data_IF_929963844532
#
_entry.id   IF_929963844532
#
_cell.length_a   1.000
_cell.length_b   1.000
_cell.length_c   1.000
_cell.angle_alpha   90.00
_cell.angle_beta   90.00
_cell.angle_gamma   90.00
#
_symmetry.space_group_name_H-M   'P 1'
#
loop_
_entity.id
_entity.type
_entity.pdbx_description
1 polymer ?
#
# COMPACT_ATOMS: atom_id res chain seq x y z
N UNK A 1 -13.38 18.01 4.25
CA UNK A 1 -12.03 17.97 3.39
C UNK A 1 -12.35 15.92 3.47
N UNK A 2 -12.37 15.42 2.65
CA UNK A 2 -13.21 13.50 2.38
C UNK A 2 -11.16 13.17 2.27
N UNK A 3 -9.81 13.53 1.96
CA UNK A 3 -8.76 13.12 1.85
C UNK A 3 -8.75 11.82 2.78
N UNK A 4 -8.56 12.57 3.85
CA UNK A 4 -8.05 12.13 5.33
C UNK A 4 -8.64 10.66 5.00
N UNK A 5 -10.30 10.52 4.73
CA UNK A 5 -11.01 9.08 4.46
C UNK A 5 -10.26 8.24 3.70
N UNK A 6 -9.82 8.83 2.75
CA UNK A 6 -9.30 8.12 1.17
C UNK A 6 -7.89 7.31 1.56
N UNK A 7 -7.18 8.10 2.71
CA UNK A 7 -5.85 7.15 3.31
C UNK A 7 -6.41 5.77 3.62
N UNK A 8 -7.55 5.46 4.64
CA UNK A 8 -7.68 4.24 5.05
C UNK A 8 -7.99 2.86 4.22
N UNK A 9 -9.10 3.99 3.20
CA UNK A 9 -9.51 3.00 1.75
C UNK A 9 -8.25 2.36 0.92
N UNK A 10 -7.47 2.82 0.57
CA UNK A 10 -6.19 3.24 -0.29
C UNK A 10 -5.49 2.09 0.12
N UNK A 11 -4.81 2.35 1.88
CA UNK A 11 -3.75 1.52 2.50
C UNK A 11 -4.69 -0.32 2.35
N UNK A 12 -6.00 -0.16 2.80
CA UNK A 12 -6.67 -1.34 2.92
C UNK A 12 -6.47 -2.47 1.46
N UNK A 13 -6.95 -1.62 0.22
CA UNK A 13 -6.99 -1.98 -1.14
C UNK A 13 -5.40 -2.76 -1.47
N UNK A 14 -4.04 -2.01 -0.85
CA UNK A 14 -2.96 -1.97 -1.59
C UNK A 14 -3.06 -3.70 -0.25
N UNK A 15 -2.75 -3.60 1.10
CA UNK A 15 -2.61 -4.28 2.05
C UNK A 15 -2.84 -5.63 1.78
N UNK A 16 -4.41 -5.66 1.10
CA UNK A 16 -5.68 -7.15 0.57
C UNK A 16 -4.81 -7.57 -0.96
N UNK A 17 -4.11 -6.46 -1.68
CA UNK A 17 -3.24 -6.90 -2.66
C UNK A 17 -2.48 -7.86 -2.52
N UNK A 18 -1.64 -6.99 -1.79
CA UNK A 18 0.00 -7.77 -1.24
C UNK A 18 -0.24 -9.10 -0.66
N UNK A 19 -1.19 -9.28 -0.02
CA UNK A 19 -1.32 -10.72 1.22
C UNK A 19 -1.68 -11.62 -0.19
N UNK A 20 -2.68 -10.95 -1.02
CA UNK A 20 -3.39 -11.84 -1.96
C UNK A 20 -2.15 -12.11 -3.18
N UNK A 21 -1.32 -11.60 -3.55
CA UNK A 21 0.03 -11.70 -4.00
C UNK A 21 1.03 -12.80 -3.26
N UNK A 22 0.99 -12.43 -2.50
CA UNK A 22 2.23 -13.60 -1.55
C UNK A 22 1.80 -14.29 -1.31
N UNK A 23 0.04 -14.77 -0.92
CA UNK A 23 -0.18 -15.98 -0.63
C UNK A 23 -0.14 -17.19 -2.03
N UNK A 24 -0.68 -16.39 -3.10
CA UNK A 24 -0.52 -17.35 -4.72
C UNK A 24 0.63 -17.55 -4.91
N UNK A 25 1.74 -16.77 -4.55
CA UNK A 25 3.65 -16.72 -4.67
C UNK A 25 3.89 -18.01 -3.82
N UNK A 26 3.28 -18.23 -2.66
CA UNK A 26 3.58 -19.08 -1.47
C UNK A 26 2.76 -20.45 -2.30
N UNK A 27 2.00 -20.59 -2.41
CA UNK A 27 0.88 -21.93 -3.11
C UNK A 27 1.56 -22.25 -4.56
N UNK A 28 2.17 -21.14 -5.07
CA UNK A 28 3.02 -21.72 -6.50
C UNK A 28 4.65 -22.15 -6.23
N UNK A 29 5.06 -21.50 -5.03
CA UNK A 29 5.89 -22.18 -4.65
C UNK A 29 5.84 -23.43 -4.25
N UNK A 30 5.05 -23.73 -3.82
CA UNK A 30 4.66 -25.08 -2.98
C UNK A 30 4.13 -26.18 -3.94
N UNK A 31 3.78 -25.66 -5.47
CA UNK A 31 3.26 -26.01 -6.18
C UNK A 31 4.85 -26.64 -7.01
N UNK A 32 5.67 -25.85 -7.06
CA UNK A 32 6.56 -25.96 -7.62
C UNK A 32 7.95 -26.94 -7.37
N UNK A 33 8.33 -27.47 -6.15
CA UNK A 33 9.40 -28.25 -5.57
C UNK A 33 8.77 -29.91 -6.27
N UNK A 34 9.69 -30.29 -7.18
CA UNK A 34 9.74 -31.93 -7.33
C UNK A 34 9.74 -32.54 -6.56
N UNK A 35 8.88 -33.51 -6.81
CA UNK A 35 8.51 -34.77 -5.29
C UNK A 35 9.41 -35.58 -5.78
N UNK A 36 10.68 -35.71 -5.15
CA UNK A 36 11.59 -36.75 -5.49
C UNK A 36 11.50 -37.60 -4.47
N UNK A 37 10.68 -38.61 -4.42
CA UNK A 37 10.85 -39.74 -3.86
C UNK A 37 9.90 -40.03 -2.32
N UNK A 38 8.69 -41.23 -2.51
CA UNK A 38 9.08 -41.55 -1.34
C UNK A 38 7.97 -41.21 -0.74
N UNK A 39 6.96 -42.29 -0.16
CA UNK A 39 5.35 -42.36 0.74
C UNK A 39 4.34 -40.95 0.80
N UNK A 40 3.56 -40.91 -0.06
CA UNK A 40 2.57 -39.81 0.23
C UNK A 40 1.15 -40.08 1.33
N UNK A 41 1.91 -39.79 2.53
CA UNK A 41 0.63 -38.96 2.95
C UNK A 41 -0.33 -38.11 2.50
N UNK A 42 -1.45 -38.41 1.71
CA UNK A 42 -2.18 -37.29 1.09
C UNK A 42 -3.18 -37.10 2.28
N UNK A 43 -2.90 -35.83 2.84
CA UNK A 43 -3.45 -35.18 3.49
C UNK A 43 -4.39 -34.46 2.62
N UNK A 44 -6.10 -35.14 2.51
CA UNK A 44 -6.65 -34.72 2.22
C UNK A 44 -7.30 -33.19 2.40
N UNK A 45 -7.33 -32.63 0.86
CA UNK A 45 -8.20 -31.19 0.79
C UNK A 45 -8.08 -30.36 -0.65
N UNK A 46 -8.34 -30.46 -1.66
CA UNK A 46 -8.59 -29.52 -3.05
C UNK A 46 -8.44 -30.04 -4.08
N UNK A 47 -9.36 -30.67 -5.23
CA UNK A 47 -8.64 -30.73 -6.36
C UNK A 47 -8.50 -29.66 -6.97
N UNK A 48 -7.50 -30.33 -8.53
CA UNK A 48 -6.40 -29.44 -8.81
C UNK A 48 -6.84 -28.32 -10.40
N UNK A 49 -8.61 -28.15 -10.33
CA UNK A 49 -9.16 -27.89 -11.07
C UNK A 49 -10.54 -26.72 -10.94
N UNK A 50 -10.79 -26.19 -10.05
CA UNK A 50 -11.71 -25.64 -9.31
C UNK A 50 -11.25 -24.28 -8.66
N UNK A 51 -9.73 -23.76 -8.43
CA UNK A 51 -9.33 -23.44 -7.14
C UNK A 51 -9.34 -21.59 -7.20
N UNK A 52 -9.74 -21.14 -8.59
CA UNK A 52 -9.19 -19.53 -8.63
C UNK A 52 -10.81 -19.10 -7.36
N UNK A 53 -11.61 -19.53 -8.05
CA UNK A 53 -13.16 -19.07 -7.25
C UNK A 53 -13.45 -19.41 -5.70
N UNK A 54 -12.93 -20.13 -5.27
CA UNK A 54 -12.94 -20.77 -4.42
C UNK A 54 -11.76 -19.40 -2.88
N UNK A 55 -10.79 -19.98 -3.47
CA UNK A 55 -9.88 -19.30 -2.67
C UNK A 55 -9.85 -17.56 -3.21
N UNK A 56 -10.06 -17.08 -3.94
CA UNK A 56 -10.81 -15.44 -3.98
C UNK A 56 -11.24 -15.19 -2.73
N UNK A 57 -12.29 -16.41 -3.02
CA UNK A 57 -13.39 -16.23 -2.10
C UNK A 57 -13.12 -16.40 -0.25
N UNK A 58 -12.32 -17.08 0.05
CA UNK A 58 -11.33 -17.43 1.17
C UNK A 58 -10.70 -16.33 1.18
N UNK A 59 -9.66 -15.96 0.32
CA UNK A 59 -9.06 -15.16 0.85
C UNK A 59 -9.69 -13.64 1.03
N UNK A 60 -11.16 -13.30 -0.02
CA UNK A 60 -11.58 -12.18 0.39
C UNK A 60 -12.77 -11.92 2.04
N UNK A 61 -13.09 -13.66 2.06
CA UNK A 61 -13.23 -13.80 3.52
C UNK A 61 -12.67 -13.43 4.54
N UNK A 62 -11.78 -13.85 4.59
CA UNK A 62 -10.21 -13.97 5.59
C UNK A 62 -9.79 -12.63 5.70
N UNK A 63 -9.83 -11.65 4.75
CA UNK A 63 -9.81 -10.33 4.94
C UNK A 63 -11.06 -8.96 5.41
N UNK A 64 -11.93 -9.56 5.48
CA UNK A 64 -13.04 -8.90 5.80
C UNK A 64 -13.20 -9.54 7.02
N UNK A 65 -12.53 -10.53 7.65
CA UNK A 65 -12.77 -11.02 9.11
C UNK A 65 -11.05 -10.22 9.55
N UNK A 66 -10.12 -9.62 8.80
CA UNK A 66 -8.75 -9.18 9.45
C UNK A 66 -9.35 -8.51 10.78
N UNK A 67 -8.70 -8.29 11.96
CA UNK A 67 -8.87 -7.31 12.52
C UNK A 67 -9.06 -5.57 12.33
N UNK A 68 -7.72 -5.41 11.43
CA UNK A 68 -7.74 -4.01 10.62
C UNK A 68 -9.32 -3.59 9.77
N UNK A 69 -9.69 -4.18 8.91
CA UNK A 69 -11.00 -3.90 8.34
C UNK A 69 -12.18 -4.19 8.83
N UNK A 70 -12.26 -5.02 10.21
CA UNK A 70 -13.55 -4.92 11.14
C UNK A 70 -13.16 -3.56 11.68
N UNK A 71 -11.95 -3.06 12.54
CA UNK A 71 -11.85 -1.98 13.27
C UNK A 71 -12.12 -0.67 12.48
N UNK A 72 -11.64 -1.10 10.81
CA UNK A 72 -12.39 0.56 10.58
C UNK A 72 -13.89 0.41 10.21
N UNK A 73 -14.36 -0.74 9.83
CA UNK A 73 -15.85 -0.21 9.55
C UNK A 73 -16.85 -0.01 10.48
N UNK A 74 -16.20 -0.66 11.83
CA UNK A 74 -16.84 -0.37 13.18
C UNK A 74 -16.06 0.92 13.91
N UNK A 75 -15.17 1.52 13.63
CA UNK A 75 -15.00 2.63 13.59
C UNK A 75 -15.88 3.52 12.92
N UNK A 76 -15.89 3.45 11.48
CA UNK A 76 -16.46 4.60 10.50
C UNK A 76 -18.43 4.50 11.20
N UNK A 77 -18.81 3.23 11.87
CA UNK A 77 -20.13 3.25 11.80
C UNK A 77 -20.23 4.43 13.65
N UNK A 78 -19.01 3.42 14.02
CA UNK A 78 -19.11 4.70 15.70
C UNK A 78 -19.19 6.30 15.26
N UNK A 79 -17.98 6.55 14.15
CA UNK A 79 -17.56 7.94 14.37
C UNK A 79 -19.01 8.46 13.44
N UNK A 80 -19.68 8.15 12.55
CA UNK A 80 -21.51 8.38 11.89
C UNK A 80 -22.38 8.33 13.16
N UNK A 81 -22.45 7.55 13.80
CA UNK A 81 -23.56 7.60 14.96
C UNK A 81 -23.20 8.51 15.70
N UNK A 82 -21.61 8.53 16.53
CA UNK A 82 -21.25 9.18 18.23
C UNK A 82 -20.52 10.60 18.03
N UNK A 83 -20.64 11.36 16.96
CA UNK A 83 -20.47 12.70 16.48
C UNK A 83 -19.32 13.05 17.68
N UNK A 84 -18.18 12.25 17.60
CA UNK A 84 -16.92 12.02 18.73
C UNK A 84 -16.21 13.26 18.10
N UNK A 85 -16.66 14.71 17.46
CA UNK A 85 -15.66 15.62 16.96
C UNK A 85 -15.05 16.30 18.19
N UNK A 86 -15.16 16.97 19.09
CA UNK A 86 -14.64 17.57 20.13
C UNK A 86 -13.42 16.57 20.74
N UNK A 87 -13.48 15.41 21.24
CA UNK A 87 -12.42 14.48 21.93
C UNK A 87 -11.36 13.98 20.15
N UNK A 88 -12.14 13.53 19.40
CA UNK A 88 -11.30 13.87 18.07
C UNK A 88 -10.17 14.80 18.12
N UNK A 89 -10.30 15.69 17.63
CA UNK A 89 -9.96 17.11 17.77
C UNK A 89 -9.01 17.73 19.09
N UNK A 90 -9.44 17.57 20.19
CA UNK A 90 -8.79 17.99 21.75
C UNK A 90 -7.73 17.00 21.86
N UNK A 91 -7.94 15.39 21.78
CA UNK A 91 -7.23 14.56 22.53
C UNK A 91 -6.61 13.80 21.44
N UNK A 92 -6.98 12.93 20.38
CA UNK A 92 -6.46 12.25 19.69
C UNK A 92 -6.00 13.02 18.45
N UNK A 93 -5.82 14.05 17.98
CA UNK A 93 -5.39 14.67 16.88
C UNK A 93 -3.97 15.23 17.05
N UNK A 94 -3.90 15.82 18.45
CA UNK A 94 -2.86 16.53 19.17
C UNK A 94 -1.48 15.06 19.21
N UNK A 95 -2.12 13.98 20.25
CA UNK A 95 -1.82 12.90 20.01
C UNK A 95 -0.97 11.57 18.96
N UNK A 96 -1.84 12.01 18.30
CA UNK A 96 -1.80 11.30 16.78
C UNK A 96 -0.42 11.70 15.91
N UNK A 97 -1.06 12.98 16.26
CA UNK A 97 0.46 13.99 15.21
C UNK A 97 1.70 13.76 15.86
N UNK A 98 1.43 13.77 17.49
CA UNK A 98 3.24 13.29 17.94
C UNK A 98 3.40 12.33 18.09
N UNK A 99 2.71 10.80 18.12
CA UNK A 99 2.89 9.36 17.86
C UNK A 99 3.55 9.17 16.03
N UNK A 100 2.66 10.15 15.13
CA UNK A 100 3.58 10.29 14.00
C UNK A 100 4.40 10.65 13.59
N UNK A 101 5.22 11.71 14.61
CA UNK A 101 6.28 12.66 13.96
C UNK A 101 7.15 11.40 14.42
N UNK A 102 6.88 10.77 15.66
CA UNK A 102 8.04 9.51 16.45
C UNK A 102 7.88 8.36 15.18
N UNK A 103 6.90 8.20 14.50
CA UNK A 103 7.23 6.65 13.89
C UNK A 103 7.89 7.18 12.89
N UNK A 104 7.67 8.25 11.74
CA UNK A 104 8.10 8.62 10.86
C UNK A 104 9.73 9.35 11.18
N UNK A 105 9.92 9.30 11.82
CA UNK A 105 11.71 9.63 12.74
C UNK A 105 11.98 8.12 12.55
N UNK A 106 11.66 6.95 13.12
CA UNK A 106 12.06 5.85 13.75
C UNK A 106 12.52 4.94 12.23
N UNK A 107 10.77 5.44 10.92
CA UNK A 107 10.93 5.14 9.89
C UNK A 107 11.79 5.15 8.93
N UNK A 108 12.85 7.00 9.28
CA UNK A 108 13.67 7.37 8.71
C UNK A 108 15.03 7.04 8.91
N UNK A 109 15.00 6.98 9.96
CA UNK A 109 16.45 6.21 10.62
C UNK A 109 16.36 4.43 10.29
N UNK A 110 15.46 3.86 10.13
CA UNK A 110 15.77 2.35 9.46
C UNK A 110 16.04 2.12 8.30
N UNK A 111 15.36 3.40 7.26
CA UNK A 111 15.46 3.41 5.76
C UNK A 111 16.94 3.60 5.62
N UNK A 112 17.41 4.73 6.31
CA UNK A 112 18.98 5.24 6.34
C UNK A 112 20.19 4.50 6.61
N UNK A 113 19.57 2.79 7.68
CA UNK A 113 20.51 2.16 7.81
C UNK A 113 20.48 1.05 6.86
N UNK A 114 19.21 0.91 6.40
CA UNK A 114 18.91 0.26 4.96
C UNK A 114 19.30 0.55 3.39
N UNK A 115 19.55 1.57 3.53
CA UNK A 115 19.94 2.58 2.19
C UNK A 115 21.05 1.71 1.64
N UNK A 116 22.49 1.53 2.54
CA UNK A 116 23.54 1.48 1.87
C UNK A 116 23.47 0.07 1.67
N UNK A 117 22.92 -0.73 2.23
CA UNK A 117 22.65 -2.20 1.60
C UNK A 117 21.53 -2.31 0.21
N UNK A 118 20.93 -1.47 0.45
CA UNK A 118 19.60 -1.79 -0.96
C UNK A 118 20.93 -1.90 -2.44
N UNK A 119 21.66 -0.94 -2.26
CA UNK A 119 23.20 -1.05 -3.67
C UNK A 119 23.47 -2.54 -3.45
N UNK A 120 23.63 -3.50 -2.71
CA UNK A 120 23.78 -5.12 -2.79
C UNK A 120 22.83 -5.71 -3.09
N UNK A 121 21.82 -5.70 -2.71
CA UNK A 121 20.37 -6.20 -3.21
C UNK A 121 20.14 -6.05 -4.82
N UNK A 122 19.57 -6.33 -5.21
CA UNK A 122 19.54 -6.56 -6.70
C UNK A 122 18.99 -5.14 -7.39
N UNK A 123 19.79 -4.63 -8.48
CA UNK A 123 19.30 -3.25 -8.82
C UNK A 123 18.41 -3.05 -10.01
N UNK A 124 17.58 -4.49 -9.86
CA UNK A 124 15.85 -4.12 -10.02
C UNK A 124 14.97 -2.99 -9.10
N UNK A 125 15.24 -3.32 -8.09
CA UNK A 125 14.54 -3.02 -6.92
C UNK A 125 15.04 -1.52 -6.95
N UNK A 126 15.73 -0.53 -7.08
CA UNK A 126 16.62 0.93 -7.19
C UNK A 126 15.59 0.75 -8.81
N UNK A 127 16.04 0.26 -9.44
CA UNK A 127 15.03 0.74 -10.85
C UNK A 127 13.87 0.87 -10.35
N UNK A 128 13.70 -0.11 -9.68
CA UNK A 128 11.56 -0.07 -9.64
C UNK A 128 10.98 0.77 -8.48
N UNK A 129 11.71 1.30 -7.65
CA UNK A 129 11.85 2.26 -6.80
C UNK A 129 11.87 3.70 -7.15
N UNK A 130 12.74 4.33 -8.26
CA UNK A 130 12.37 5.66 -8.76
C UNK A 130 11.29 5.77 -9.91
N UNK A 131 11.17 4.52 -10.55
CA UNK A 131 10.20 4.34 -11.72
C UNK A 131 8.90 4.23 -11.33
N UNK A 132 8.93 3.54 -10.25
CA UNK A 132 6.99 3.08 -9.64
C UNK A 132 6.26 4.63 -9.23
N UNK A 133 7.24 5.37 -8.73
CA UNK A 133 6.34 6.25 -8.49
C UNK A 133 6.00 7.63 -9.40
N UNK A 134 6.61 7.57 -10.37
CA UNK A 134 6.34 8.38 -11.55
C UNK A 134 5.26 7.32 -12.27
N UNK A 135 5.63 6.56 -12.59
CA UNK A 135 4.52 5.63 -13.28
C UNK A 135 3.33 5.32 -12.54
N UNK A 136 3.03 5.31 -11.11
CA UNK A 136 1.48 4.94 -10.55
C UNK A 136 1.33 6.48 -10.50
N UNK A 137 1.78 7.55 -10.24
CA UNK A 137 0.91 9.12 -10.01
C UNK A 137 0.84 9.44 -11.50
N UNK A 138 1.55 8.92 -12.39
CA UNK A 138 1.17 9.32 -14.18
C UNK A 138 -0.55 8.54 -14.55
N UNK A 139 -0.33 6.77 -13.76
CA UNK A 139 -1.45 6.69 -13.63
C UNK A 139 -2.76 7.56 -13.10
N UNK A 140 -2.37 8.12 -12.20
CA UNK A 140 -3.19 8.71 -11.32
C UNK A 140 -3.82 9.64 -11.88
N UNK A 141 -2.73 10.58 -12.44
CA UNK A 141 -2.78 11.91 -13.15
C UNK A 141 -3.90 11.14 -14.70
N UNK A 142 -3.98 10.53 -14.94
CA UNK A 142 -4.67 10.01 -15.84
C UNK A 142 -6.17 9.45 -15.91
N UNK A 143 -6.38 8.67 -14.39
CA UNK A 143 -7.50 9.04 -14.33
C UNK A 143 -8.44 10.10 -13.96
N UNK A 144 -7.90 11.14 -13.06
CA UNK A 144 -7.64 12.43 -12.47
C UNK A 144 -8.46 13.29 -13.81
N UNK A 145 -7.84 13.35 -15.03
CA UNK A 145 -8.29 13.93 -15.96
C UNK A 145 -9.44 13.53 -16.58
N UNK A 146 -9.59 12.22 -16.69
CA UNK A 146 -11.03 11.45 -17.08
C UNK A 146 -11.79 11.65 -16.07
N UNK A 147 -11.97 11.94 -14.79
CA UNK A 147 -12.70 12.80 -13.64
C UNK A 147 -13.06 14.36 -14.15
N UNK A 148 -12.03 14.87 -14.62
CA UNK A 148 -11.80 16.17 -14.81
C UNK A 148 -12.89 16.51 -16.09
N UNK A 149 -12.95 16.04 -17.27
CA UNK A 149 -13.41 15.71 -18.15
C UNK A 149 -14.99 15.45 -18.15
N UNK A 150 -15.48 14.64 -17.03
CA UNK A 150 -16.76 13.62 -16.59
C UNK A 150 -17.62 14.61 -15.93
N UNK A 151 -16.71 15.24 -14.73
CA UNK A 151 -17.04 15.97 -13.73
C UNK A 151 -16.85 17.53 -13.85
N UNK A 152 -15.90 17.67 -13.80
CA UNK A 152 -15.63 19.11 -13.64
C UNK A 152 -14.07 19.22 -12.78
N UNK A 153 -13.57 18.48 -12.10
CA UNK A 153 -12.83 17.71 -11.35
C UNK A 153 -12.22 18.77 -11.35
N UNK A 154 -11.34 19.60 -10.27
CA UNK A 154 -10.45 20.79 -10.38
C UNK A 154 -8.79 20.17 -10.76
N UNK A 155 -8.18 20.91 -11.02
CA UNK A 155 -6.85 20.77 -11.09
C UNK A 155 -6.00 20.44 -10.39
N UNK A 156 -6.22 21.08 -9.11
CA UNK A 156 -5.85 20.22 -7.74
C UNK A 156 -6.15 19.08 -7.19
N UNK A 157 -7.35 19.04 -7.41
CA UNK A 157 -8.09 17.63 -7.75
C UNK A 157 -7.26 16.65 -8.28
N UNK A 158 -7.26 16.56 -10.08
CA UNK A 158 -6.26 15.88 -10.65
C UNK A 158 -4.92 15.42 -9.90
N UNK A 159 -4.17 16.91 -9.53
CA UNK A 159 -2.83 16.90 -8.84
C UNK A 159 -2.57 16.17 -7.79
N UNK A 160 -3.44 16.41 -6.93
CA UNK A 160 -3.57 15.11 -5.40
C UNK A 160 -3.75 13.94 -5.50
N UNK A 161 -4.95 13.40 -6.71
CA UNK A 161 -5.02 12.58 -7.20
C UNK A 161 -3.22 11.39 -7.56
N UNK A 162 -2.72 12.11 -8.51
CA UNK A 162 -1.50 11.67 -9.56
C UNK A 162 -0.87 11.60 -7.88
N UNK A 163 -0.50 12.50 -6.97
CA UNK A 163 0.80 12.48 -5.81
C UNK A 163 0.14 11.08 -4.94
N UNK A 164 -0.96 10.89 -4.06
CA UNK A 164 -1.53 9.73 -3.29
C UNK A 164 -0.96 8.62 -4.53
N UNK A 165 -1.40 8.32 -5.81
CA UNK A 165 -0.48 7.16 -6.46
C UNK A 165 0.48 7.40 -6.35
N UNK A 166 1.28 8.49 -6.65
CA UNK A 166 2.88 8.32 -6.62
C UNK A 166 3.26 7.60 -5.23
N UNK A 167 2.65 7.76 -4.00
CA UNK A 167 2.80 7.80 -2.94
C UNK A 167 2.57 6.07 -2.83
N UNK A 168 3.84 5.33 -1.89
CA UNK A 168 4.13 4.23 -1.00
C UNK A 168 3.01 4.17 -0.07
N UNK A 169 2.89 3.10 0.80
CA UNK A 169 2.42 2.83 2.11
C UNK A 169 3.78 2.22 2.98
N UNK A 170 4.07 3.32 3.74
CA UNK A 170 5.48 3.43 4.31
C UNK A 170 4.78 3.28 5.82
N UNK A 171 3.93 3.22 6.27
CA UNK A 171 3.38 3.02 7.98
C UNK A 171 2.74 2.05 8.11
N UNK A 172 1.89 0.75 7.14
CA UNK A 172 1.36 -0.08 7.54
C UNK A 172 2.04 -1.23 6.71
N UNK A 173 2.64 -1.44 5.65
CA UNK A 173 3.23 -1.89 4.38
C UNK A 173 4.28 -2.55 5.30
N UNK A 174 5.29 -2.17 5.63
CA UNK A 174 6.61 -2.64 6.14
C UNK A 174 6.21 -3.30 7.42
N UNK A 175 5.76 -3.58 8.49
CA UNK A 175 4.68 -4.28 9.36
C UNK A 175 4.26 -5.26 8.95
N UNK A 176 3.30 -4.99 7.99
CA UNK A 176 2.89 -6.28 7.39
C UNK A 176 3.50 -7.26 6.35
N UNK A 177 4.27 -6.71 5.80
CA UNK A 177 4.96 -7.66 4.77
C UNK A 177 6.04 -8.26 5.97
N UNK A 178 6.68 -8.10 6.54
CA UNK A 178 7.67 -8.52 7.92
C UNK A 178 6.55 -9.82 8.37
N UNK A 179 5.65 -9.29 8.78
CA UNK A 179 4.49 -10.52 9.25
C UNK A 179 4.03 -11.48 8.57
N UNK A 180 3.72 -11.52 7.24
CA UNK A 180 3.44 -12.05 6.11
C UNK A 180 4.27 -12.69 5.50
N UNK A 181 5.61 -12.40 5.30
CA UNK A 181 6.72 -12.77 4.44
C UNK A 181 8.38 -12.69 5.63
N UNK A 182 8.05 -13.39 6.82
CA UNK A 182 9.76 -12.94 7.27
C UNK A 182 10.11 -13.46 6.88
N UNK A 183 10.81 -14.41 5.98
CA UNK A 183 12.50 -14.46 5.39
C UNK A 183 12.88 -13.62 4.29
N UNK A 184 11.51 -12.12 3.73
CA UNK A 184 11.88 -11.04 3.12
C UNK A 184 13.17 -9.90 3.41
N UNK A 185 13.44 -9.97 2.70
CA UNK A 185 14.89 -8.77 2.78
C UNK A 185 14.55 -8.13 3.20
N UNK A 186 14.91 -7.38 4.21
CA UNK A 186 14.35 -5.55 5.30
C UNK A 186 14.89 -4.48 4.25
N UNK A 187 15.23 -4.63 3.62
CA UNK A 187 16.13 -3.58 2.86
C UNK A 187 15.52 -4.00 1.48
N UNK A 188 14.67 -4.35 0.89
CA UNK A 188 14.26 -4.73 -0.64
C UNK A 188 12.82 -4.02 -0.06
N UNK A 189 12.38 -4.00 1.28
CA UNK A 189 10.72 -3.40 1.01
C UNK A 189 11.18 -1.98 1.65
N UNK A 190 11.60 -1.87 2.96
CA UNK A 190 11.78 -0.97 3.64
C UNK A 190 13.08 0.32 2.90
N UNK A 191 13.76 -0.73 2.31
CA UNK A 191 14.95 0.67 1.83
C UNK A 191 14.20 1.41 0.66
N UNK A 192 13.65 0.32 -0.43
CA UNK A 192 13.20 0.67 -1.37
C UNK A 192 12.49 1.67 -1.88
N UNK A 193 10.99 1.26 -0.84
CA UNK A 193 10.22 2.17 -0.47
C UNK A 193 10.27 3.39 0.03
N UNK A 194 10.59 3.07 1.49
CA UNK A 194 10.89 4.02 1.94
C UNK A 194 12.34 5.03 2.02
N UNK A 195 13.35 4.85 1.91
CA UNK A 195 14.55 5.02 1.56
C UNK A 195 14.56 5.80 -0.23
N UNK A 196 14.40 5.39 -1.03
CA UNK A 196 14.15 5.86 -2.36
C UNK A 196 12.94 6.28 -3.24
N UNK A 197 11.46 5.40 -2.82
CA UNK A 197 10.11 5.92 -3.69
C UNK A 197 9.70 7.15 -3.01
N UNK A 198 9.87 6.98 -1.71
CA UNK A 198 8.82 7.78 -0.75
C UNK A 198 9.74 9.58 -1.28
N UNK A 199 10.84 9.48 -1.11
CA UNK A 199 11.57 10.83 -1.76
C UNK A 199 11.38 11.08 -3.10
N UNK A 200 11.34 10.43 -4.34
CA UNK A 200 11.12 10.45 -5.23
C UNK A 200 9.31 10.74 -5.82
N UNK A 201 8.99 10.32 -4.96
CA UNK A 201 6.86 10.60 -5.23
C UNK A 201 7.32 11.82 -4.71
N UNK A 202 7.88 12.48 -3.60
CA UNK A 202 8.01 13.61 -2.75
C UNK A 202 8.63 14.70 -3.77
N UNK A 203 9.45 14.35 -4.40
CA UNK A 203 10.09 15.06 -5.57
C UNK A 203 9.21 15.11 -7.40
N UNK A 204 8.46 14.31 -7.05
CA UNK A 204 7.67 14.17 -8.29
C UNK A 204 6.32 15.75 -8.03
N UNK A 205 5.88 15.75 -7.19
CA UNK A 205 4.82 16.84 -6.64
C UNK A 205 4.69 18.01 -7.96
N UNK A 206 5.84 18.76 -7.64
CA UNK A 206 5.92 20.02 -8.92
C UNK A 206 5.58 19.32 -10.49
N UNK A 207 6.15 18.24 -10.87
CA UNK A 207 6.18 17.60 -11.85
C UNK A 207 4.78 17.15 -12.24
N UNK A 208 3.58 16.24 -11.02
CA UNK A 208 2.33 16.36 -11.46
C UNK A 208 1.77 18.09 -11.37
N UNK A 209 2.00 19.08 -10.63
CA UNK A 209 1.52 20.55 -11.06
C UNK A 209 1.94 21.32 -12.38
N UNK A 210 2.80 20.99 -12.46
CA UNK A 210 3.14 21.50 -13.71
C UNK A 210 2.23 20.64 -14.66
N UNK A 211 2.22 19.37 -14.68
CA UNK A 211 1.41 18.42 -15.98
C UNK A 211 -0.11 18.82 -15.88
N UNK A 212 -0.74 19.17 -14.69
CA UNK A 212 -1.84 19.43 -14.67
C UNK A 212 -2.27 20.95 -15.06
N UNK A 213 -1.22 21.80 -14.45
CA UNK A 213 -1.88 22.86 -15.39
C UNK A 213 -1.70 22.83 -16.65
N UNK A 214 -0.27 22.47 -17.62
CA UNK A 214 -0.45 22.34 -18.70
C UNK A 214 -1.15 21.59 -19.32
N UNK A 215 -1.84 20.72 -18.69
CA UNK A 215 -3.33 19.89 -19.61
C UNK A 215 -4.51 20.71 -19.38
N UNK A 216 -4.85 21.19 -18.15
CA UNK A 216 -6.24 21.65 -17.95
C UNK A 216 -6.05 23.16 -17.15
N UNK A 217 -5.36 23.51 -17.14
CA UNK A 217 -5.20 24.71 -16.13
C UNK A 217 -5.70 24.73 -14.66
N UNK A 218 -5.45 25.80 -13.58
CA UNK A 218 -5.40 25.82 -12.20
C UNK A 218 -6.57 27.13 -12.20
#
# INVERSE_FOLDING_TARGET
GFIGALYPFMDIAALVTAILLARMSAVRRMAAVPSGGGAATMTLGGSPGGADGDVVRDILADTVRSPAISALLVGLALGAFARPDAVVESFYAPLFHGLLSILMLVMGMEAWARLSDLRKVAHAYVVYAIAAPLLHGLMGLAVGLAAHHLTGFSAGGVTLLAVMAASSSDISGPPTLRAALPEANPSAYVGASTGLGTPVAILSIPLFMALSDWLIGF
#
